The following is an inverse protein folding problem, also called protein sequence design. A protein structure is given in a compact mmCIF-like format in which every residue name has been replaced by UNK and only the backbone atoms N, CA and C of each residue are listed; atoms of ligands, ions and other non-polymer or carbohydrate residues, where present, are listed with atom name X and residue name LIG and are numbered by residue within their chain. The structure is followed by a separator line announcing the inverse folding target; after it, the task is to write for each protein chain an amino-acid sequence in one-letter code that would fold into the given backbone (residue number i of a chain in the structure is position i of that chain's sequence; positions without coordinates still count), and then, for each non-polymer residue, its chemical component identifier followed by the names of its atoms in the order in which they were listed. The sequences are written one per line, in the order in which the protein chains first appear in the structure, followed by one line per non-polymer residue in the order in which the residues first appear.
data_IF_954103845920
#
_entry.id   IF_954103845920
#
_cell.length_a   1.000
_cell.length_b   1.000
_cell.length_c   1.000
_cell.angle_alpha   90.00
_cell.angle_beta   90.00
_cell.angle_gamma   90.00
#
_symmetry.space_group_name_H-M   'P 1'
#
loop_
_entity.id
_entity.type
_entity.pdbx_description
1 polymer ?
#
# COMPACT_ATOMS: atom_id res chain seq x y z
N UNK A 1 9.63 -3.22 1.50
CA UNK A 1 10.36 -2.18 2.26
C UNK A 1 9.74 -0.92 2.20
N UNK A 2 9.35 0.33 3.31
CA UNK A 2 8.72 1.30 3.25
C UNK A 2 9.59 2.33 1.71
N UNK A 3 9.23 2.61 1.46
CA UNK A 3 9.61 3.72 0.00
C UNK A 3 9.16 5.12 1.14
N UNK A 4 10.76 5.98 0.68
CA UNK A 4 11.05 7.04 0.70
C UNK A 4 10.03 8.07 0.16
N UNK A 5 9.16 9.08 0.93
CA UNK A 5 8.46 10.08 0.62
C UNK A 5 7.31 10.66 1.06
N UNK A 6 6.36 9.22 1.97
CA UNK A 6 5.22 10.14 2.89
C UNK A 6 5.14 8.69 3.84
N UNK A 7 4.72 9.07 5.03
CA UNK A 7 4.72 8.14 5.82
C UNK A 7 3.22 7.03 5.60
N UNK A 8 2.95 7.02 4.43
CA UNK A 8 2.33 5.60 3.86
C UNK A 8 2.87 4.17 3.67
N UNK A 9 1.99 3.56 4.81
CA UNK A 9 2.76 2.22 4.87
C UNK A 9 2.32 0.92 4.41
N UNK A 10 3.11 0.94 3.21
CA UNK A 10 3.02 -0.43 1.93
C UNK A 10 4.10 -1.42 2.23
N UNK A 11 3.01 -2.86 2.23
CA UNK A 11 3.85 -4.22 2.69
C UNK A 11 3.18 -4.93 1.09
N UNK A 12 4.38 -5.78 0.88
CA UNK A 12 3.91 -6.75 -0.36
C UNK A 12 4.06 -7.85 0.04
N UNK A 13 2.58 -9.20 0.24
CA UNK A 13 2.91 -10.36 -0.08
C UNK A 13 2.35 -11.12 -1.34
N UNK A 14 3.27 -12.42 -1.56
CA UNK A 14 2.98 -13.25 -2.55
C UNK A 14 2.52 -14.02 -1.97
N UNK A 15 1.28 -14.65 -2.46
CA UNK A 15 0.31 -15.42 -1.90
C UNK A 15 1.45 -17.07 -2.47
N UNK A 16 0.82 -18.08 -2.47
CA UNK A 16 1.24 -19.32 -2.69
C UNK A 16 1.22 -19.82 -4.02
N UNK A 17 0.54 -19.28 -4.57
CA UNK A 17 -0.04 -19.39 -6.28
C UNK A 17 0.79 -18.66 -7.15
N UNK A 18 1.32 -17.20 -6.72
CA UNK A 18 2.24 -16.38 -6.97
C UNK A 18 1.62 -15.33 -7.52
N UNK A 19 0.66 -14.52 -6.88
CA UNK A 19 0.05 -13.28 -7.18
C UNK A 19 0.68 -12.72 -5.93
N UNK A 20 0.81 -11.18 -6.23
CA UNK A 20 1.63 -9.99 -5.43
C UNK A 20 0.14 -9.42 -5.12
N UNK A 21 0.00 -9.16 -3.70
CA UNK A 21 -0.75 -8.49 -3.21
C UNK A 21 -0.08 -7.40 -2.66
N UNK A 22 -0.71 -6.39 -2.62
CA UNK A 22 -0.29 -4.69 -1.98
C UNK A 22 -1.17 -4.27 -0.66
N UNK A 23 -0.80 -4.74 0.08
CA UNK A 23 -1.24 -3.70 1.74
C UNK A 23 -1.06 -2.68 1.53
N UNK A 24 -2.24 -1.51 1.77
CA UNK A 24 -2.14 -0.22 1.82
C UNK A 24 -3.04 0.18 3.37
N UNK A 25 -2.49 0.99 4.53
CA UNK A 25 -2.71 0.87 5.22
C UNK A 25 -4.45 2.18 5.36
N UNK A 26 -5.25 1.69 5.89
CA UNK A 26 -6.51 2.21 5.32
C UNK A 26 -6.52 3.51 5.75
N UNK A 27 -5.53 3.71 7.14
CA UNK A 27 -5.44 5.87 6.96
C UNK A 27 -5.10 6.39 5.71
N UNK A 28 -3.62 5.74 5.15
CA UNK A 28 -3.32 6.56 3.93
C UNK A 28 -4.28 5.92 2.72
N UNK A 29 -5.54 5.24 2.72
CA UNK A 29 -5.89 4.60 1.26
C UNK A 29 -6.65 5.63 1.10
N UNK A 30 -7.48 7.04 1.57
CA UNK A 30 -7.66 8.03 0.93
C UNK A 30 -6.80 9.40 0.53
N UNK A 31 -5.86 8.94 1.05
CA UNK A 31 -4.81 10.22 0.51
C UNK A 31 -4.15 10.37 -0.91
N UNK A 32 -4.56 8.90 -1.39
CA UNK A 32 -4.17 8.76 -3.28
C UNK A 32 -5.20 8.46 -4.32
N UNK A 33 -6.52 9.45 -3.25
CA UNK A 33 -7.95 8.98 -4.54
C UNK A 33 -8.11 10.73 -4.97
N UNK A 34 -7.25 11.94 -4.51
CA UNK A 34 -7.52 12.81 -4.93
C UNK A 34 -8.47 13.40 -4.03
N UNK A 35 -8.65 14.48 -3.28
CA UNK A 35 -9.70 15.74 -2.47
C UNK A 35 -11.17 15.42 -3.45
N UNK A 36 -11.80 14.90 -3.60
CA UNK A 36 -13.26 15.48 -4.44
C UNK A 36 -13.58 16.70 -3.88
#
# INVERSE_FOLDING_TARGET
GPVKGGSTVIAFVKDPDGYMIELINKKDAGKGLGEG
#
